data_IF_616647472584
#
_entry.id   IF_616647472584
#
_cell.length_a   1.000
_cell.length_b   1.000
_cell.length_c   1.000
_cell.angle_alpha   90.00
_cell.angle_beta   90.00
_cell.angle_gamma   90.00
#
_symmetry.space_group_name_H-M   'P 1'
#
loop_
_entity.id
_entity.type
_entity.pdbx_description
1 polymer ?
#
# COMPACT_ATOMS: atom_id res chain seq x y z
N UNK A 1 10.82 26.91 25.42
CA UNK A 1 9.85 25.70 23.91
C UNK A 1 10.72 25.72 22.89
N UNK A 2 11.15 24.61 22.50
CA UNK A 2 11.37 24.13 21.06
C UNK A 2 10.50 24.35 20.03
N UNK A 3 10.40 24.36 18.68
CA UNK A 3 9.81 24.11 17.63
C UNK A 3 9.39 22.50 17.71
N UNK A 4 8.39 21.88 17.94
CA UNK A 4 8.03 20.96 17.75
C UNK A 4 7.85 20.49 16.40
N UNK A 5 8.01 19.46 15.75
CA UNK A 5 7.54 19.41 14.27
C UNK A 5 6.12 18.67 14.90
N UNK A 6 5.29 18.56 13.57
CA UNK A 6 4.11 17.63 14.02
C UNK A 6 4.04 17.15 12.87
N UNK A 7 4.70 17.34 11.38
CA UNK A 7 4.50 17.16 10.31
C UNK A 7 5.45 17.82 9.29
N UNK A 8 6.09 16.88 8.61
CA UNK A 8 7.18 16.75 8.08
C UNK A 8 7.05 16.54 6.39
N UNK A 9 6.16 17.27 5.44
CA UNK A 9 5.68 16.87 3.95
C UNK A 9 7.08 17.28 3.10
N UNK A 10 7.66 15.97 2.66
CA UNK A 10 9.09 16.12 1.57
C UNK A 10 8.40 16.80 0.59
N UNK A 11 7.19 16.39 -0.03
CA UNK A 11 6.85 17.03 -1.61
C UNK A 11 6.76 18.37 -1.52
N UNK A 12 6.72 19.24 -0.45
CA UNK A 12 6.55 20.74 0.25
C UNK A 12 7.42 21.26 0.49
N UNK A 13 8.60 20.28 0.92
CA UNK A 13 9.80 20.65 1.38
C UNK A 13 9.49 21.63 2.23
N UNK A 14 8.63 21.18 3.35
CA UNK A 14 7.92 22.09 4.52
C UNK A 14 7.74 21.22 5.47
N UNK A 15 8.41 21.64 7.21
CA UNK A 15 8.01 21.35 8.24
C UNK A 15 7.29 22.25 8.80
N UNK A 16 5.97 21.52 9.34
CA UNK A 16 5.00 22.28 10.43
C UNK A 16 4.69 22.00 11.62
N UNK A 17 4.52 22.85 12.84
CA UNK A 17 3.89 22.48 14.31
C UNK A 17 2.36 21.99 13.74
N UNK A 18 1.96 21.77 14.71
CA UNK A 18 0.69 21.10 14.79
C UNK A 18 -0.61 22.21 14.40
N UNK A 19 0.07 23.55 15.32
CA UNK A 19 -0.76 24.99 14.68
C UNK A 19 -1.30 25.28 13.30
N UNK A 20 0.34 25.71 12.90
CA UNK A 20 1.11 25.65 11.28
C UNK A 20 0.59 24.58 10.81
N UNK A 21 -0.08 23.09 10.86
CA UNK A 21 -0.31 22.35 10.09
C UNK A 21 -2.01 22.00 10.14
N UNK A 22 -2.62 22.39 11.28
CA UNK A 22 -3.71 22.87 11.45
C UNK A 22 -4.56 24.26 10.60
N UNK A 23 -3.56 25.13 10.88
CA UNK A 23 -4.08 26.49 9.88
C UNK A 23 -3.93 26.02 8.55
N UNK A 24 -2.62 25.58 8.12
CA UNK A 24 -2.51 24.74 6.63
C UNK A 24 -3.83 24.51 5.56
N UNK A 25 -4.03 23.28 6.76
CA UNK A 25 -5.56 22.21 6.21
C UNK A 25 -6.74 23.49 5.95
N UNK A 26 -6.74 24.26 7.09
CA UNK A 26 -7.78 25.07 7.25
C UNK A 26 -8.10 26.12 5.72
N UNK A 27 -6.67 26.62 5.63
CA UNK A 27 -6.88 27.23 4.43
C UNK A 27 -7.07 26.47 3.35
N UNK A 28 -6.37 25.46 3.17
CA UNK A 28 -6.17 24.42 2.13
C UNK A 28 -6.79 23.21 2.23
N UNK A 29 -8.67 23.02 2.29
CA UNK A 29 -9.40 22.35 2.45
C UNK A 29 -9.36 21.41 1.69
N UNK A 30 -8.40 21.07 0.34
CA UNK A 30 -8.39 20.31 -0.58
C UNK A 30 -7.35 19.59 -0.93
N UNK A 31 -6.55 20.08 0.40
CA UNK A 31 -5.10 19.59 0.07
C UNK A 31 -4.67 18.05 -0.20
N UNK A 32 -5.32 17.33 0.51
CA UNK A 32 -5.85 15.71 -0.08
C UNK A 32 -5.58 15.25 -1.41
N UNK A 33 -6.05 16.13 -2.33
CA UNK A 33 -6.66 15.82 -3.44
C UNK A 33 -6.22 16.70 -4.56
N UNK A 34 -4.90 17.73 -4.30
CA UNK A 34 -4.17 18.07 -5.17
C UNK A 34 -2.13 17.82 -5.15
N UNK A 35 -2.21 18.20 -6.52
CA UNK A 35 -0.63 17.74 -6.44
C UNK A 35 0.32 18.73 -6.36
N UNK A 36 1.27 18.92 -4.96
CA UNK A 36 1.92 19.47 -4.52
C UNK A 36 3.08 19.65 -5.30
N UNK A 37 3.78 18.14 -5.80
CA UNK A 37 4.97 17.88 -6.32
C UNK A 37 4.66 16.77 -7.70
N UNK A 38 5.56 16.87 -8.51
CA UNK A 38 5.38 16.28 -9.44
C UNK A 38 6.99 15.68 -9.59
N UNK A 39 6.84 14.28 -10.14
CA UNK A 39 8.64 13.53 -10.25
C UNK A 39 8.26 13.75 -11.85
N UNK A 40 9.81 14.07 -11.94
CA UNK A 40 10.08 13.77 -13.60
C UNK A 40 9.83 12.61 -14.60
N UNK A 41 9.14 11.85 -13.73
CA UNK A 41 8.60 10.20 -14.33
C UNK A 41 7.01 10.55 -14.53
N UNK A 42 6.14 11.80 -14.21
CA UNK A 42 4.95 11.93 -14.26
C UNK A 42 4.42 11.42 -13.37
N UNK A 43 4.55 10.91 -11.98
CA UNK A 43 3.42 10.87 -10.80
C UNK A 43 3.69 12.11 -10.02
N UNK A 44 2.34 12.86 -9.36
CA UNK A 44 2.10 14.08 -8.95
C UNK A 44 1.79 12.98 -7.31
N UNK A 45 2.61 14.17 -6.51
CA UNK A 45 2.48 13.55 -5.27
C UNK A 45 1.71 14.73 -4.65
N UNK A 46 0.57 14.60 -3.18
CA UNK A 46 0.10 15.42 -2.45
C UNK A 46 0.74 15.98 -1.06
N UNK A 47 0.32 16.58 -0.53
CA UNK A 47 0.22 17.57 0.77
C UNK A 47 1.50 16.31 1.73
N UNK A 48 0.67 15.30 1.69
CA UNK A 48 0.48 13.76 2.81
C UNK A 48 1.74 12.84 1.97
N UNK A 49 2.47 13.65 1.27
CA UNK A 49 3.59 12.43 0.21
C UNK A 49 3.07 11.53 -0.32
N UNK A 50 1.60 11.51 -0.42
CA UNK A 50 0.81 10.19 -1.34
C UNK A 50 0.87 10.65 -2.64
N UNK A 51 0.80 9.45 -3.54
CA UNK A 51 0.79 9.65 -5.28
C UNK A 51 -0.30 9.67 -5.16
N UNK A 52 -0.76 10.50 -6.61
CA UNK A 52 -2.65 10.81 -6.94
C UNK A 52 -2.87 9.84 -7.99
N UNK A 53 -1.39 9.61 -9.12
CA UNK A 53 -1.92 8.90 -10.25
C UNK A 53 -1.23 7.85 -9.84
N UNK A 54 -0.56 6.79 -9.43
CA UNK A 54 -0.17 5.79 -9.23
C UNK A 54 -0.37 5.05 -10.48
N UNK A 55 0.50 4.44 -10.72
CA UNK A 55 0.66 2.98 -11.91
C UNK A 55 -0.36 1.89 -10.80
N UNK A 56 -1.28 0.84 -11.83
CA UNK A 56 -1.87 0.03 -11.00
C UNK A 56 -1.32 -1.41 -11.66
N UNK A 57 -0.58 -2.25 -11.44
CA UNK A 57 0.08 -3.31 -12.23
C UNK A 57 -0.36 -4.47 -11.63
N UNK A 58 -1.05 -4.76 -10.26
CA UNK A 58 -2.05 -5.76 -10.37
C UNK A 58 -3.20 -5.25 -9.50
N UNK A 59 -4.46 -6.01 -10.20
CA UNK A 59 -5.62 -5.70 -9.55
C UNK A 59 -6.71 -7.18 -9.81
N UNK A 60 -7.10 -7.52 -8.42
CA UNK A 60 -7.27 -9.15 -8.35
C UNK A 60 -8.38 -8.70 -7.57
N UNK A 61 -9.69 -9.31 -8.22
CA UNK A 61 -10.90 -9.93 -7.51
C UNK A 61 -11.84 -10.87 -7.81
N UNK A 62 -12.02 -11.81 -6.84
CA UNK A 62 -12.25 -12.78 -6.73
C UNK A 62 -13.26 -13.24 -5.88
N UNK A 63 -13.72 -14.16 -5.95
CA UNK A 63 -14.76 -14.50 -4.56
C UNK A 63 -14.63 -14.88 -3.44
N UNK A 64 -12.89 -15.25 -3.17
CA UNK A 64 -12.52 -14.96 -2.08
C UNK A 64 -11.90 -13.66 -1.42
N UNK A 65 -12.23 -12.50 -1.89
CA UNK A 65 -11.64 -11.81 -1.54
C UNK A 65 -10.69 -10.39 -3.06
N UNK A 66 -10.08 -9.47 -2.45
CA UNK A 66 -10.01 -8.83 -3.51
C UNK A 66 -8.48 -7.77 -2.78
N UNK A 67 -7.94 -7.62 -4.16
CA UNK A 67 -6.35 -6.63 -3.41
C UNK A 67 -5.59 -5.62 -5.08
N UNK A 68 -5.50 -5.04 -4.27
CA UNK A 68 -4.88 -4.29 -5.56
C UNK A 68 -3.05 -3.58 -4.98
N UNK A 69 -2.19 -3.75 -6.00
CA UNK A 69 -1.37 -2.94 -6.31
C UNK A 69 -0.75 -1.74 -6.52
N UNK A 70 -0.31 -0.71 -5.94
CA UNK A 70 -0.36 0.78 -6.37
C UNK A 70 1.20 1.03 -6.73
N UNK A 71 1.94 1.46 -8.07
CA UNK A 71 3.03 1.81 -7.79
C UNK A 71 3.60 3.58 -8.33
N UNK A 72 4.41 4.26 -7.84
CA UNK A 72 4.56 5.40 -8.55
C UNK A 72 6.62 5.36 -8.04
N UNK A 73 7.07 6.67 -9.00
CA UNK A 73 8.79 6.62 -9.03
C UNK A 73 8.64 7.91 -8.34
N UNK A 74 9.82 7.76 -8.13
CA UNK A 74 9.98 9.69 -7.13
C UNK A 74 11.45 10.22 -7.63
N UNK A 75 11.88 11.07 -7.49
CA UNK A 75 12.61 11.99 -8.09
C UNK A 75 13.85 11.07 -8.26
N UNK A 76 14.30 10.91 -7.11
CA UNK A 76 15.56 9.92 -7.28
C UNK A 76 15.31 8.57 -7.56
N UNK A 77 15.17 8.58 -8.48
CA UNK A 77 14.22 7.25 -9.58
C UNK A 77 14.03 6.01 -8.33
N UNK A 78 14.25 5.84 -7.53
CA UNK A 78 13.65 4.68 -6.59
C UNK A 78 11.92 4.64 -7.00
N UNK A 79 11.42 3.39 -6.65
CA UNK A 79 10.20 3.15 -6.93
C UNK A 79 9.47 2.91 -5.48
N UNK A 80 8.63 3.35 -5.54
CA UNK A 80 7.55 3.17 -3.86
C UNK A 80 6.13 2.29 -4.53
N UNK A 81 5.85 0.91 -3.40
CA UNK A 81 4.45 0.86 -3.80
C UNK A 81 3.33 1.35 -3.12
N UNK A 82 1.74 1.61 -3.20
CA UNK A 82 0.85 0.77 -1.71
C UNK A 82 -0.08 -0.04 -2.15
N UNK A 83 -0.99 -0.20 -1.56
CA UNK A 83 -1.52 -1.39 -1.79
C UNK A 83 -2.77 -1.37 -0.74
N UNK A 84 -4.21 -1.78 -1.83
CA UNK A 84 -5.07 -2.48 -0.74
C UNK A 84 -5.79 -3.53 -0.70
N UNK A 85 -6.30 -4.33 0.17
CA UNK A 85 -6.81 -5.50 0.04
C UNK A 85 -8.08 -5.61 1.08
N UNK A 86 -8.72 -6.48 0.45
CA UNK A 86 -9.81 -6.68 1.24
C UNK A 86 -10.27 -8.26 1.12
N UNK A 87 -10.56 -8.78 2.60
CA UNK A 87 -10.77 -10.50 2.78
C UNK A 87 -12.46 -10.30 3.11
N UNK A 88 -12.62 -11.52 2.58
CA UNK A 88 -14.09 -12.01 3.15
C UNK A 88 -14.26 -11.77 4.63
N UNK A 89 -13.08 -12.20 5.25
CA UNK A 89 -13.00 -11.21 7.16
C UNK A 89 -13.75 -10.58 7.51
N UNK A 90 -14.14 -9.53 6.49
CA UNK A 90 -14.62 -8.33 6.61
C UNK A 90 -13.63 -7.33 6.98
N UNK A 91 -12.13 -7.53 7.41
CA UNK A 91 -11.17 -6.65 7.14
C UNK A 91 -10.44 -5.85 6.20
N UNK A 92 -10.06 -5.03 5.29
CA UNK A 92 -10.06 -4.13 4.60
C UNK A 92 -8.01 -3.56 5.25
N UNK A 93 -7.79 -3.65 4.52
CA UNK A 93 -6.18 -2.85 4.67
C UNK A 93 -5.79 -2.30 3.80
N UNK A 94 -4.83 -1.14 3.90
CA UNK A 94 -4.70 -0.13 2.72
C UNK A 94 -3.21 0.51 3.18
N UNK A 95 -2.27 0.87 2.40
CA UNK A 95 -1.30 1.09 2.20
C UNK A 95 -0.84 2.44 1.18
N UNK A 96 -0.70 3.29 1.24
CA UNK A 96 -0.77 4.56 0.73
C UNK A 96 0.50 4.17 -0.27
N UNK A 97 0.80 4.57 -1.31
CA UNK A 97 2.22 4.62 -2.33
C UNK A 97 2.62 6.48 -2.06
N UNK A 98 3.86 6.15 -1.03
CA UNK A 98 4.14 7.39 -1.01
C UNK A 98 5.47 8.06 -1.97
N UNK A 99 6.01 9.21 -1.58
CA UNK A 99 7.02 9.76 -2.35
C UNK A 99 8.23 9.32 -1.12
N UNK A 100 9.85 8.57 -1.83
CA UNK A 100 10.69 8.70 -1.52
C UNK A 100 11.48 9.44 -1.79
N UNK A 101 11.98 10.28 -1.00
CA UNK A 101 13.11 11.08 -1.61
C UNK A 101 14.46 10.32 -0.77
N UNK A 102 14.64 9.39 -0.29
CA UNK A 102 15.89 8.69 0.44
C UNK A 102 16.21 7.76 -0.48
N UNK A 103 17.55 7.61 -1.14
CA UNK A 103 18.08 6.83 -2.09
C UNK A 103 18.24 5.03 -1.18
N UNK A 104 18.07 5.22 0.26
CA UNK A 104 18.30 4.02 0.99
C UNK A 104 16.71 3.34 0.74
N UNK A 105 15.70 3.84 0.36
CA UNK A 105 14.65 3.87 1.12
C UNK A 105 13.75 3.73 -0.54
N UNK A 106 12.62 2.64 -0.49
CA UNK A 106 12.10 1.83 -2.20
C UNK A 106 12.61 1.15 -2.84
N UNK A 107 12.80 1.38 -3.84
CA UNK A 107 12.96 -0.02 -4.60
C UNK A 107 13.40 0.44 -5.66
N UNK A 108 14.63 -0.53 -6.23
CA UNK A 108 15.47 0.08 -7.54
C UNK A 108 14.46 -0.35 -8.60
N UNK A 109 13.81 -1.23 -8.62
CA UNK A 109 12.73 -1.38 -9.88
C UNK A 109 10.94 -1.25 -9.23
N UNK A 110 10.48 -1.23 -10.37
CA UNK A 110 8.93 -1.31 -10.61
C UNK A 110 8.27 -2.44 -9.54
N UNK A 111 8.82 -3.72 -10.58
CA UNK A 111 8.47 -5.24 -10.65
C UNK A 111 9.19 -5.77 -8.72
N UNK A 112 10.52 -5.07 -8.18
CA UNK A 112 11.25 -4.84 -6.54
C UNK A 112 9.66 -4.44 -6.11
N UNK A 113 9.38 -3.42 -6.22
CA UNK A 113 8.12 -2.50 -5.03
C UNK A 113 6.61 -3.39 -5.13
N UNK A 114 6.21 -4.13 -6.25
CA UNK A 114 5.10 -4.54 -6.55
C UNK A 114 5.23 -6.18 -6.05
N UNK A 115 6.58 -6.31 -5.93
CA UNK A 115 6.91 -8.03 -4.94
C UNK A 115 6.86 -8.16 -3.80
N UNK A 116 6.88 -6.59 -3.01
CA UNK A 116 7.23 -5.68 -1.67
C UNK A 116 5.84 -5.77 -1.53
N UNK A 117 4.68 -5.22 -1.66
CA UNK A 117 3.72 -5.37 -1.78
C UNK A 117 2.73 -6.20 -1.74
N UNK A 118 3.10 -7.29 -2.88
CA UNK A 118 2.49 -8.47 -2.76
C UNK A 118 2.71 -9.52 -1.11
N UNK A 119 3.91 -9.06 -0.96
CA UNK A 119 4.71 -10.14 0.20
C UNK A 119 4.12 -9.63 1.58
N UNK A 120 3.71 -8.08 1.75
CA UNK A 120 2.87 -7.79 2.89
C UNK A 120 1.68 -8.03 2.51
N UNK A 121 0.85 -7.95 1.48
CA UNK A 121 -0.79 -8.66 1.44
C UNK A 121 -0.70 -10.04 1.77
N UNK A 122 0.47 -10.52 1.43
CA UNK A 122 0.17 -11.97 1.70
C UNK A 122 0.74 -12.47 3.34
N UNK A 123 1.54 -11.29 4.14
CA UNK A 123 1.50 -11.81 5.18
C UNK A 123 -0.27 -10.93 6.38
N UNK A 124 -0.57 -10.13 5.41
CA UNK A 124 -1.85 -10.16 5.97
C UNK A 124 -3.09 -11.00 6.48
N UNK A 125 -2.97 -11.60 5.03
CA UNK A 125 -3.86 -13.26 4.69
C UNK A 125 -3.73 -14.12 5.28
N UNK A 126 -2.13 -14.28 5.71
CA UNK A 126 -1.57 -15.66 6.78
C UNK A 126 -1.90 -14.99 8.58
N UNK A 127 -1.96 -13.61 8.91
CA UNK A 127 -2.29 -13.25 10.12
C UNK A 127 -3.51 -13.77 10.19
N UNK A 128 -4.61 -13.22 9.00
CA UNK A 128 -5.88 -13.41 9.53
C UNK A 128 -6.11 -15.09 9.49
N UNK A 129 -5.60 -15.84 8.92
CA UNK A 129 -5.44 -17.15 9.21
C UNK A 129 -5.23 -17.70 10.03
N UNK A 130 -4.06 -17.40 10.82
CA UNK A 130 -3.51 -17.77 12.20
C UNK A 130 -4.36 -16.95 13.35
N UNK A 131 -5.29 -16.25 12.86
CA UNK A 131 -6.22 -15.86 14.13
C UNK A 131 -7.45 -16.76 14.14
N UNK A 132 -7.77 -16.72 12.75
CA UNK A 132 -9.01 -17.93 12.76
C UNK A 132 -8.93 -19.15 13.39
N UNK A 133 -7.16 -19.95 13.39
CA UNK A 133 -6.84 -21.04 13.72
C UNK A 133 -7.22 -21.11 14.99
N UNK A 134 -6.74 -19.93 15.76
CA UNK A 134 -6.97 -19.35 17.21
C UNK A 134 -8.01 -19.50 17.61
N UNK A 135 -8.83 -19.29 17.03
CA UNK A 135 -10.15 -18.52 17.50
C UNK A 135 -11.19 -19.47 16.81
N UNK A 136 -11.21 -20.44 16.26
CA UNK A 136 -11.60 -21.95 15.87
C UNK A 136 -13.14 -22.04 16.29
N UNK A 137 -13.00 -21.85 17.77
CA UNK A 137 -13.96 -22.84 18.54
C UNK A 137 -14.73 -21.45 19.40
N UNK A 138 -14.79 -20.30 18.47
CA UNK A 138 -15.47 -19.07 19.27
C UNK A 138 -15.62 -18.46 18.00
N UNK A 139 -16.08 -18.90 17.00
CA UNK A 139 -16.74 -17.93 15.71
C UNK A 139 -17.77 -17.91 16.21
N UNK A 140 -18.47 -16.31 15.10
CA UNK A 140 -19.93 -16.40 15.32
C UNK A 140 -20.59 -17.58 15.27
N UNK A 141 -21.83 -17.16 15.41
CA UNK A 141 -22.95 -18.36 15.19
C UNK A 141 -23.29 -17.66 13.49
N UNK A 142 -22.97 -18.99 12.61
CA UNK A 142 -23.44 -18.85 11.47
C UNK A 142 -22.06 -18.90 10.90
N UNK A 143 -20.77 -18.63 11.21
CA UNK A 143 -19.28 -18.70 10.63
C UNK A 143 -18.92 -20.38 10.44
N UNK A 144 -18.69 -20.35 9.42
CA UNK A 144 -18.19 -21.43 9.22
C UNK A 144 -16.71 -21.54 8.75
N UNK A 145 -15.71 -22.12 9.75
CA UNK A 145 -14.68 -22.18 10.00
C UNK A 145 -13.64 -22.62 8.45
N UNK A 146 -14.15 -23.89 8.06
CA UNK A 146 -14.10 -24.72 6.72
C UNK A 146 -13.84 -23.53 5.32
N UNK A 147 -15.31 -22.87 5.54
CA UNK A 147 -15.49 -21.85 4.56
C UNK A 147 -14.67 -20.78 4.14
N UNK A 148 -14.43 -19.74 5.35
CA UNK A 148 -13.24 -18.91 5.74
C UNK A 148 -11.84 -19.50 5.83
N UNK A 149 -11.66 -20.05 5.88
CA UNK A 149 -10.02 -20.88 5.80
C UNK A 149 -10.08 -21.14 4.57
N UNK A 150 -11.12 -21.45 3.78
CA UNK A 150 -10.90 -21.90 2.01
C UNK A 150 -11.01 -20.75 1.46
N UNK A 151 -11.20 -19.43 2.09
CA UNK A 151 -11.27 -18.40 1.37
C UNK A 151 -10.36 -17.70 1.13
N UNK A 152 -9.40 -17.37 2.70
CA UNK A 152 -8.30 -16.91 3.00
C UNK A 152 -6.62 -17.82 2.41
N UNK A 153 -7.09 -19.14 2.09
CA UNK A 153 -6.32 -19.38 1.38
C UNK A 153 -5.99 -19.88 -0.22
N UNK A 154 -7.53 -19.39 -0.53
CA UNK A 154 -7.31 -19.17 -2.13
C UNK A 154 -6.89 -17.95 -2.02
N UNK A 155 -7.11 -16.85 -1.55
CA UNK A 155 -5.87 -15.47 -1.70
C UNK A 155 -5.12 -15.57 -1.55
N UNK A 156 -4.38 -16.33 -0.53
CA UNK A 156 -2.89 -16.77 -0.85
C UNK A 156 -2.15 -17.08 -1.86
N UNK A 157 -2.76 -18.35 -3.04
CA UNK A 157 -2.60 -18.81 -4.06
C UNK A 157 -2.54 -18.18 -5.10
N UNK A 158 -3.81 -16.84 -5.12
CA UNK A 158 -3.54 -15.89 -6.07
C UNK A 158 -2.52 -14.84 -5.93
N UNK A 159 -2.03 -14.59 -4.71
CA UNK A 159 -1.03 -13.89 -4.31
C UNK A 159 0.48 -14.21 -4.63
N UNK A 160 0.40 -15.85 -4.52
CA UNK A 160 1.39 -16.47 -4.91
C UNK A 160 1.91 -16.42 -6.44
N UNK A 161 0.45 -16.56 -7.19
CA UNK A 161 0.81 -16.43 -8.41
C UNK A 161 1.27 -15.22 -9.23
N UNK A 162 0.68 -14.39 -8.32
CA UNK A 162 1.01 -12.95 -8.52
C UNK A 162 2.21 -12.50 -8.57
N UNK A 163 2.89 -13.13 -7.13
CA UNK A 163 4.77 -12.64 -6.86
C UNK A 163 5.59 -13.36 -8.18
N UNK A 164 4.69 -14.83 -8.51
CA UNK A 164 5.36 -15.54 -9.33
C UNK A 164 5.77 -14.71 -10.93
N UNK A 165 4.41 -14.54 -11.46
CA UNK A 165 4.31 -13.19 -12.65
C UNK A 165 5.49 -12.36 -12.42
N UNK A 166 5.68 -11.93 -11.67
CA UNK A 166 6.96 -10.31 -11.25
C UNK A 166 8.47 -10.94 -11.46
N UNK A 167 8.18 -12.61 -10.95
CA UNK A 167 9.78 -12.76 -10.81
C UNK A 167 10.28 -13.24 -11.83
N UNK A 168 9.37 -14.05 -12.73
CA UNK A 168 9.33 -14.43 -13.83
C UNK A 168 9.61 -13.27 -15.48
N UNK A 169 8.80 -12.41 -14.94
CA UNK A 169 9.13 -11.30 -15.78
C UNK A 169 10.97 -10.75 -15.95
N UNK A 170 11.45 -10.70 -14.50
CA UNK A 170 12.30 -10.05 -14.66
C UNK A 170 13.54 -10.98 -15.18
N UNK A 171 12.96 -12.34 -15.36
CA UNK A 171 14.03 -13.47 -15.61
C UNK A 171 14.11 -13.49 -17.70
N UNK A 172 13.07 -12.88 -18.02
CA UNK A 172 12.80 -12.41 -19.28
C UNK A 172 13.88 -11.68 -20.28
N UNK A 173 13.87 -10.84 -19.50
CA UNK A 173 14.76 -9.48 -19.95
C UNK A 173 16.13 -9.49 -19.96
N UNK A 174 16.74 -10.91 -19.75
CA UNK A 174 17.99 -10.86 -19.74
C UNK A 174 18.51 -12.07 -20.30
#
# INVERSE_FOLDING_TARGET
MGRQIHHTSRCLGREFTFEEWGAYLKAHPDAGGEIVHSSPYGFGFNLFDVCLNPNRPVAVESRHGRFEVHTARSDNGRWESGYSVRLDTSRGRSHPCGFVDCAQAGYPSENEAIRGALREIREVAEEEIRLLDRYRDRLPEGGSYATIRHSLTGVTRLIDDEIRRFTFVQLALF
#
